data_IF_010476109805
#
_entry.id   IF_010476109805
#
_cell.length_a   1.000
_cell.length_b   1.000
_cell.length_c   1.000
_cell.angle_alpha   90.00
_cell.angle_beta   90.00
_cell.angle_gamma   90.00
#
_symmetry.space_group_name_H-M   'P 1'
#
loop_
_entity.id
_entity.type
_entity.pdbx_description
1 polymer ?
#
# COMPACT_ATOMS: atom_id res chain seq x y z
N UNK A 1 -19.70 -4.96 -46.21
CA UNK A 1 -18.96 -5.68 -45.28
C UNK A 1 -17.72 -5.38 -44.14
N UNK A 2 -17.44 -4.36 -43.19
CA UNK A 2 -17.07 -3.67 -42.48
C UNK A 2 -17.22 -2.87 -41.22
N UNK A 3 -18.17 -3.05 -40.58
CA UNK A 3 -18.86 -2.12 -39.35
C UNK A 3 -18.59 -2.44 -38.18
N UNK A 4 -17.23 -3.43 -37.69
CA UNK A 4 -17.11 -3.95 -36.75
C UNK A 4 -16.70 -2.30 -36.19
N UNK A 5 -17.10 -1.56 -35.89
CA UNK A 5 -16.98 -0.12 -34.20
C UNK A 5 -16.72 -1.78 -33.02
N UNK A 6 -15.26 -1.84 -33.04
CA UNK A 6 -14.79 -2.16 -31.35
C UNK A 6 -14.87 -0.78 -30.69
N UNK A 7 -16.00 -1.20 -30.10
CA UNK A 7 -16.65 -0.55 -29.19
C UNK A 7 -15.42 -1.14 -27.80
N UNK A 8 -14.26 -0.66 -27.55
CA UNK A 8 -13.01 -0.46 -26.88
C UNK A 8 -13.84 0.11 -25.65
N UNK A 9 -14.65 -1.16 -24.92
CA UNK A 9 -15.06 -1.08 -23.58
C UNK A 9 -13.97 -0.98 -22.66
N UNK A 10 -12.98 0.15 -22.39
CA UNK A 10 -12.13 0.36 -21.70
C UNK A 10 -12.55 0.20 -20.14
N UNK A 11 -13.44 -1.12 -19.51
CA UNK A 11 -13.85 -1.23 -18.27
C UNK A 11 -12.53 -1.81 -17.22
N UNK A 12 -11.48 -1.19 -16.61
CA UNK A 12 -11.35 -1.49 -15.62
C UNK A 12 -11.24 -0.66 -14.17
N UNK A 13 -11.73 0.79 -14.42
CA UNK A 13 -11.89 1.81 -13.67
C UNK A 13 -12.14 1.45 -12.66
N UNK A 14 -13.06 0.70 -11.88
CA UNK A 14 -13.91 0.33 -10.78
C UNK A 14 -12.37 -0.68 -9.81
N UNK A 15 -12.17 -1.37 -10.54
CA UNK A 15 -11.48 -2.36 -9.51
C UNK A 15 -9.85 -2.00 -9.19
N UNK A 16 -9.20 -0.92 -9.98
CA UNK A 16 -8.51 0.14 -9.80
C UNK A 16 -8.48 1.14 -8.29
N UNK A 17 -10.03 1.19 -8.57
CA UNK A 17 -10.10 2.50 -7.79
C UNK A 17 -10.03 1.75 -6.43
N UNK A 18 -10.97 1.09 -6.10
CA UNK A 18 -11.33 0.01 -5.34
C UNK A 18 -10.47 -0.74 -4.39
N UNK A 19 -9.47 -1.34 -5.40
CA UNK A 19 -8.24 -1.70 -4.38
C UNK A 19 -7.27 -0.53 -3.69
N UNK A 20 -7.16 0.80 -4.82
CA UNK A 20 -6.53 1.37 -4.08
C UNK A 20 -7.01 1.53 -2.69
N UNK A 21 -8.29 2.23 -3.30
CA UNK A 21 -9.32 2.75 -1.14
C UNK A 21 -8.83 1.28 -0.33
N UNK A 22 -9.24 0.16 -0.49
CA UNK A 22 -8.65 -0.48 1.06
C UNK A 22 -7.45 -1.05 1.00
N UNK A 23 -6.53 -0.10 -0.16
CA UNK A 23 -5.10 -0.45 0.72
C UNK A 23 -4.85 0.64 1.60
N UNK A 24 -5.65 2.12 1.07
CA UNK A 24 -5.58 2.98 2.06
C UNK A 24 -6.17 3.13 3.28
N UNK A 25 -7.25 2.44 3.12
CA UNK A 25 -8.23 2.09 4.71
C UNK A 25 -7.58 0.92 5.66
N UNK A 26 -6.72 0.07 5.38
CA UNK A 26 -5.75 -1.06 5.66
C UNK A 26 -4.35 0.19 6.21
N UNK A 27 -3.84 0.34 5.10
CA UNK A 27 -2.92 0.98 5.79
C UNK A 27 -2.78 2.33 7.14
N UNK A 28 -4.06 3.05 6.79
CA UNK A 28 -4.39 3.89 7.82
C UNK A 28 -4.63 3.08 9.20
N UNK A 29 -5.41 2.04 9.05
CA UNK A 29 -5.59 1.16 10.64
C UNK A 29 -4.23 0.72 11.03
N UNK A 30 -3.45 -0.18 10.10
CA UNK A 30 -2.05 -0.34 10.23
C UNK A 30 -1.20 0.72 10.96
N UNK A 31 -1.39 2.12 10.94
CA UNK A 31 -0.81 3.52 11.24
C UNK A 31 -1.32 3.58 12.69
N UNK A 32 -2.50 3.62 12.81
CA UNK A 32 -3.46 3.89 13.68
C UNK A 32 -3.01 2.75 15.16
N UNK A 33 -2.67 1.58 14.47
CA UNK A 33 -2.30 0.09 15.61
C UNK A 33 -0.87 0.40 15.90
N UNK A 34 0.18 0.52 15.28
CA UNK A 34 1.23 0.81 15.07
C UNK A 34 1.58 1.90 16.19
N UNK A 35 0.93 2.93 16.19
CA UNK A 35 1.13 4.38 17.15
C UNK A 35 0.53 4.06 18.47
N UNK A 36 -0.61 3.24 18.42
CA UNK A 36 -0.90 3.08 19.71
C UNK A 36 -0.17 2.04 20.39
N UNK A 37 1.22 0.81 19.97
CA UNK A 37 1.60 0.04 20.50
C UNK A 37 2.75 1.10 21.36
N UNK A 38 3.32 2.04 21.56
CA UNK A 38 4.06 2.59 22.09
C UNK A 38 3.39 3.38 23.52
N UNK A 39 2.39 4.08 22.81
CA UNK A 39 1.49 4.77 23.71
C UNK A 39 0.85 3.28 24.65
N UNK A 40 0.25 2.08 24.56
CA UNK A 40 -0.40 1.80 25.69
C UNK A 40 0.89 0.80 26.34
N UNK A 41 2.36 0.85 25.82
CA UNK A 41 3.22 0.03 26.42
C UNK A 41 3.91 0.66 27.27
N UNK A 42 4.12 2.44 26.94
CA UNK A 42 4.68 3.18 27.80
C UNK A 42 3.62 3.57 29.01
N UNK A 43 2.28 4.00 28.52
CA UNK A 43 1.46 3.97 29.81
C UNK A 43 1.40 2.51 31.10
N UNK A 44 1.56 1.22 30.36
CA UNK A 44 1.56 0.36 31.08
C UNK A 44 3.00 0.52 31.97
N UNK A 45 4.23 0.98 31.10
CA UNK A 45 5.39 0.97 32.08
C UNK A 45 5.11 2.34 33.50
N UNK A 46 4.34 3.33 32.96
CA UNK A 46 3.60 4.58 34.15
C UNK A 46 2.97 3.84 35.05
N UNK A 47 3.01 2.28 35.06
CA UNK A 47 1.94 1.72 36.12
C UNK A 47 0.40 1.60 35.81
N UNK A 48 0.21 1.81 34.49
CA UNK A 48 -1.20 1.44 33.97
C UNK A 48 -1.71 0.46 33.53
N UNK A 49 -1.17 -1.01 34.49
CA UNK A 49 -1.16 -2.47 33.79
C UNK A 49 -1.96 -2.69 32.91
N UNK A 50 -3.59 -2.09 33.30
CA UNK A 50 -4.48 -2.84 32.27
C UNK A 50 -4.32 -2.58 30.73
N UNK A 51 -2.96 -1.48 30.67
CA UNK A 51 -3.36 -1.43 29.08
C UNK A 51 -2.53 -2.22 28.46
N UNK A 52 -1.83 -3.11 29.20
CA UNK A 52 -0.45 -4.61 28.41
C UNK A 52 -2.02 -5.06 27.82
N UNK A 53 -2.92 -5.45 28.61
CA UNK A 53 -4.36 -6.25 27.61
C UNK A 53 -4.29 -5.28 26.08
N UNK A 54 -4.65 -4.27 26.27
CA UNK A 54 -4.83 -3.22 24.82
C UNK A 54 -3.52 -3.20 23.88
N UNK A 55 -2.39 -2.93 24.87
CA UNK A 55 -1.03 -3.42 23.45
C UNK A 55 -1.07 -4.91 23.11
N UNK A 56 -1.12 -6.01 23.85
CA UNK A 56 -1.40 -7.26 23.32
C UNK A 56 -2.23 -7.34 21.84
N UNK A 57 -3.60 -7.10 22.29
CA UNK A 57 -5.07 -7.16 20.99
C UNK A 57 -4.26 -6.20 20.40
N UNK A 58 -4.12 -4.59 20.60
CA UNK A 58 -3.07 -3.96 19.18
C UNK A 58 -2.14 -4.45 18.46
N UNK A 59 -1.26 -5.46 19.48
CA UNK A 59 -0.35 -6.67 18.26
C UNK A 59 -1.46 -7.28 17.39
N UNK A 60 -1.92 -8.54 17.94
CA UNK A 60 -2.91 -9.10 16.91
C UNK A 60 -3.16 -8.38 15.72
N UNK A 61 -3.56 -6.97 15.65
CA UNK A 61 -4.19 -6.79 15.13
C UNK A 61 -3.48 -5.71 13.86
N UNK A 62 -2.36 -5.41 14.42
CA UNK A 62 -1.44 -5.38 13.65
C UNK A 62 -0.78 -6.36 12.65
N UNK A 63 -0.15 -7.27 13.24
CA UNK A 63 0.21 -8.98 12.77
C UNK A 63 -1.18 -9.21 11.56
N UNK A 64 -2.09 -9.05 12.46
CA UNK A 64 -3.25 -8.99 11.01
C UNK A 64 -3.60 -8.50 10.02
N UNK A 65 -3.57 -6.92 9.80
CA UNK A 65 -3.19 -6.32 9.06
C UNK A 65 -2.14 -5.78 8.16
N UNK A 66 -0.75 -6.82 8.62
CA UNK A 66 0.65 -6.83 8.26
C UNK A 66 0.25 -8.16 7.18
N UNK A 67 -0.28 -9.46 7.77
CA UNK A 67 -0.68 -10.36 6.90
C UNK A 67 -1.28 -9.84 5.36
N UNK A 68 -2.74 -9.37 6.07
CA UNK A 68 -3.82 -8.76 4.96
C UNK A 68 -2.97 -7.71 3.67
N UNK A 69 -1.98 -6.97 4.34
CA UNK A 69 -1.12 -5.96 3.41
C UNK A 69 -0.86 -6.92 2.09
N UNK A 70 0.09 -7.72 2.16
CA UNK A 70 0.81 -8.39 1.26
C UNK A 70 -0.61 -8.89 -0.17
N UNK A 71 -1.53 -9.52 0.23
CA UNK A 71 -2.46 -9.71 -0.45
C UNK A 71 -2.44 -9.03 -1.30
N UNK A 72 -3.04 -7.81 -0.44
CA UNK A 72 -3.88 -7.11 -1.34
C UNK A 72 -3.35 -5.49 -1.76
N UNK A 73 -1.86 -5.64 -1.29
CA UNK A 73 -0.75 -4.76 -2.60
C UNK A 73 -0.86 -6.30 -3.59
N UNK A 74 -0.74 -6.81 -3.68
CA UNK A 74 -0.34 -7.53 -5.10
C UNK A 74 -1.64 -7.45 -5.59
N UNK A 75 -3.06 -7.34 -5.04
CA UNK A 75 -3.60 -7.11 -6.04
C UNK A 75 -4.35 -5.91 -6.30
N UNK A 76 -3.31 -4.68 -5.92
CA UNK A 76 -3.61 -3.54 -6.34
C UNK A 76 -2.37 -3.35 -7.46
N UNK A 77 -1.09 -3.72 -7.56
CA UNK A 77 -0.36 -4.25 -8.69
C UNK A 77 -0.77 -4.85 -10.01
N UNK A 78 -1.41 -5.94 -9.54
CA UNK A 78 -2.20 -6.29 -10.65
C UNK A 78 -2.98 -5.65 -11.59
N UNK A 79 -4.38 -4.59 -10.63
CA UNK A 79 -4.82 -3.59 -11.07
C UNK A 79 -4.29 -2.64 -11.84
N UNK A 80 -3.00 -2.63 -11.93
CA UNK A 80 -2.05 -1.20 -12.42
C UNK A 80 -1.36 -0.29 -11.92
N UNK A 81 -1.05 -0.46 -10.35
CA UNK A 81 -0.29 0.18 -9.21
C UNK A 81 1.04 -0.41 -9.46
N UNK A 82 2.38 0.74 -9.03
CA UNK A 82 3.49 -0.07 -9.31
C UNK A 82 4.86 0.36 -8.43
N UNK A 83 5.30 1.43 -7.94
CA UNK A 83 5.98 1.79 -7.06
C UNK A 83 6.34 1.38 -5.18
N UNK A 84 5.34 0.94 -5.43
CA UNK A 84 5.87 0.80 -3.37
C UNK A 84 5.01 -0.65 -3.16
N UNK A 85 5.20 -1.76 -3.54
CA UNK A 85 4.66 -3.35 -3.47
C UNK A 85 5.53 -3.65 -2.65
N UNK A 86 7.19 -3.33 -2.83
CA UNK A 86 8.30 -4.04 -2.02
C UNK A 86 8.60 -3.63 -0.52
N UNK A 87 8.23 -2.45 -0.92
CA UNK A 87 8.37 -1.20 0.93
C UNK A 87 6.83 -1.97 1.49
N UNK A 88 5.59 -1.81 0.96
CA UNK A 88 4.58 -2.11 1.18
C UNK A 88 4.58 -3.67 2.20
N UNK A 89 5.35 -4.56 1.42
CA UNK A 89 5.51 -6.14 2.13
C UNK A 89 6.41 -5.79 2.87
N UNK A 90 7.62 -5.11 3.01
CA UNK A 90 8.67 -5.22 3.50
C UNK A 90 8.51 -4.35 5.30
N UNK A 91 7.51 -3.68 5.05
CA UNK A 91 6.30 -3.13 6.54
C UNK A 91 6.08 -4.48 6.99
N UNK A 92 4.88 -5.32 6.03
CA UNK A 92 4.11 -6.63 6.25
C UNK A 92 5.08 -7.50 6.97
N UNK A 93 6.23 -7.56 6.38
CA UNK A 93 6.86 -8.67 7.17
C UNK A 93 7.69 -8.15 8.73
N UNK A 94 8.23 -6.94 8.28
CA UNK A 94 8.80 -6.14 9.52
C UNK A 94 7.75 -6.42 10.42
N UNK A 95 6.51 -6.16 10.69
CA UNK A 95 5.62 -6.19 11.78
C UNK A 95 5.47 -7.56 12.44
N UNK A 96 5.74 -8.49 11.61
CA UNK A 96 5.47 -9.88 12.18
C UNK A 96 6.95 -10.33 12.47
N UNK A 97 8.13 -10.07 12.41
CA UNK A 97 9.58 -10.15 12.90
C UNK A 97 9.15 -9.12 14.00
N UNK A 98 8.88 -8.07 14.45
CA UNK A 98 8.83 -7.53 15.52
C UNK A 98 8.23 -8.31 16.44
N UNK A 99 6.52 -8.69 16.12
CA UNK A 99 5.91 -9.54 16.94
C UNK A 99 6.57 -10.74 17.58
N UNK A 100 7.34 -11.55 16.32
CA UNK A 100 8.34 -12.65 17.17
C UNK A 100 9.22 -12.00 18.51
N UNK A 101 10.06 -11.13 17.89
CA UNK A 101 11.10 -10.26 19.15
C UNK A 101 10.25 -10.05 20.44
N UNK A 102 9.00 -9.38 20.21
CA UNK A 102 8.72 -9.08 21.28
C UNK A 102 7.89 -10.27 22.41
N UNK A 103 7.65 -11.26 21.04
CA UNK A 103 7.48 -12.76 22.02
C UNK A 103 8.30 -12.84 22.63
N UNK A 104 9.59 -13.45 21.67
CA UNK A 104 10.66 -13.61 22.71
C UNK A 104 11.36 -12.78 23.63
N UNK A 105 11.06 -11.50 23.81
CA UNK A 105 11.44 -10.49 24.45
C UNK A 105 12.98 -10.06 24.17
N UNK A 106 13.26 -9.83 22.98
CA UNK A 106 14.39 -9.39 22.62
C UNK A 106 14.08 -7.78 22.47
N UNK A 107 14.26 -6.92 23.63
CA UNK A 107 14.29 -5.81 23.77
C UNK A 107 14.54 -5.05 22.84
N UNK A 108 15.60 -5.24 22.46
CA UNK A 108 17.11 -4.62 21.34
C UNK A 108 16.97 -4.61 20.25
N UNK A 109 16.06 -5.77 19.84
CA UNK A 109 15.66 -5.61 18.32
C UNK A 109 13.98 -5.07 18.37
N UNK A 110 13.59 -5.56 19.36
CA UNK A 110 11.96 -4.67 19.20
C UNK A 110 11.50 -3.85 19.11
N UNK A 111 12.59 -3.04 19.84
CA UNK A 111 12.31 -1.61 20.33
C UNK A 111 12.63 -0.75 18.93
N UNK A 112 13.58 -1.04 18.52
CA UNK A 112 14.34 -0.33 17.25
C UNK A 112 13.01 -0.41 16.04
N UNK A 113 13.02 -1.70 15.69
CA UNK A 113 12.10 -2.08 14.95
C UNK A 113 11.16 -1.62 15.08
N UNK A 114 9.82 -1.64 15.73
CA UNK A 114 8.56 -1.34 16.32
C UNK A 114 8.59 0.35 16.06
N UNK A 115 10.01 1.00 16.43
CA UNK A 115 9.86 2.88 15.78
C UNK A 115 9.85 2.76 14.06
N UNK A 116 10.88 2.09 13.38
CA UNK A 116 10.69 1.68 11.89
C UNK A 116 9.47 1.30 11.56
N UNK A 117 8.67 0.49 12.29
CA UNK A 117 7.48 0.25 11.71
C UNK A 117 6.47 0.87 11.72
N UNK A 118 6.22 1.78 13.26
CA UNK A 118 5.52 3.37 13.25
C UNK A 118 5.76 4.51 12.19
N UNK A 119 7.27 4.34 11.64
CA UNK A 119 7.38 5.59 10.70
C UNK A 119 6.82 5.45 9.19
N UNK A 120 7.22 3.92 9.31
CA UNK A 120 7.40 3.27 8.03
C UNK A 120 5.77 3.27 7.70
N UNK A 121 4.91 2.91 8.87
CA UNK A 121 3.63 2.79 8.43
C UNK A 121 3.08 4.33 8.17
N UNK A 122 3.22 5.46 8.99
CA UNK A 122 3.16 7.00 8.27
C UNK A 122 3.20 7.07 7.67
N UNK A 123 4.36 6.93 7.25
CA UNK A 123 5.09 7.54 5.72
C UNK A 123 3.96 7.04 4.73
N UNK A 124 4.10 5.43 4.58
CA UNK A 124 3.24 4.95 3.49
C UNK A 124 1.94 5.32 3.61
N UNK A 125 1.22 5.61 4.85
CA UNK A 125 -0.02 6.11 4.63
C UNK A 125 -0.13 7.03 4.07
N UNK A 126 0.42 8.35 4.20
CA UNK A 126 0.75 9.77 3.93
C UNK A 126 0.90 9.66 2.40
N UNK A 127 1.87 8.53 1.43
CA UNK A 127 2.31 8.48 0.93
C UNK A 127 1.12 7.97 -0.19
N UNK A 128 0.10 6.70 -0.01
CA UNK A 128 -1.00 6.56 -0.40
C UNK A 128 -2.23 7.37 -0.46
N UNK A 129 -2.22 8.14 0.32
CA UNK A 129 -2.96 9.51 0.22
C UNK A 129 -2.52 10.47 -0.15
N UNK A 130 -1.56 10.67 -0.88
CA UNK A 130 -0.96 11.93 -1.16
C UNK A 130 -0.80 11.63 -3.23
N UNK A 131 -1.30 13.03 -3.72
CA UNK A 131 -1.39 12.94 -5.37
C UNK A 131 -0.42 12.44 -5.67
N UNK A 132 1.06 12.44 -5.27
CA UNK A 132 2.32 12.17 -6.07
C UNK A 132 2.40 10.60 -6.02
N UNK A 133 0.82 9.84 -5.94
CA UNK A 133 1.11 8.30 -6.57
C UNK A 133 0.40 8.07 -7.29
N UNK A 134 -0.88 9.11 -7.74
CA UNK A 134 -1.62 9.09 -8.95
C UNK A 134 -0.83 9.28 -10.20
N UNK A 135 0.56 10.33 -10.05
CA UNK A 135 1.08 10.77 -11.27
C UNK A 135 2.22 10.06 -12.16
N UNK A 136 2.37 8.53 -11.51
CA UNK A 136 3.10 7.72 -12.19
C UNK A 136 2.52 7.06 -13.24
N UNK A 137 1.67 7.85 -14.12
CA UNK A 137 0.81 7.01 -15.02
C UNK A 137 1.71 7.19 -16.71
N UNK A 138 2.90 5.96 -16.91
CA UNK A 138 3.53 6.22 -18.30
C UNK A 138 2.25 6.63 -19.57
N UNK A 139 2.57 7.55 -20.01
CA UNK A 139 2.05 8.18 -21.46
C UNK A 139 1.53 7.34 -22.15
N UNK A 140 0.85 6.06 -21.88
CA UNK A 140 0.43 5.36 -23.21
C UNK A 140 -0.50 6.32 -24.14
N UNK A 141 -0.34 7.44 -24.27
CA UNK A 141 -0.93 8.56 -25.25
C UNK A 141 0.22 9.68 -25.58
N UNK A 142 1.29 8.94 -25.45
CA UNK A 142 2.40 9.84 -26.42
C UNK A 142 2.35 8.73 -27.92
N UNK A 143 2.71 7.29 -27.59
CA UNK A 143 2.79 6.36 -28.82
C UNK A 143 1.67 6.36 -29.72
N UNK A 144 0.25 6.31 -29.19
CA UNK A 144 -1.18 6.36 -30.35
C UNK A 144 -0.97 8.09 -30.69
N UNK A 145 0.08 9.02 -30.52
CA UNK A 145 -0.22 10.56 -30.89
C UNK A 145 0.94 10.47 -32.06
N UNK A 146 2.38 9.63 -31.64
CA UNK A 146 3.20 9.95 -32.21
C UNK A 146 2.79 8.55 -33.57
N UNK A 147 2.32 7.60 -33.47
CA UNK A 147 1.39 6.37 -34.32
C UNK A 147 0.71 7.26 -35.12
N UNK A 148 -0.09 8.14 -34.93
CA UNK A 148 -0.95 9.17 -35.91
C UNK A 148 -0.66 10.36 -36.26
N UNK A 149 0.73 10.51 -35.99
CA UNK A 149 2.04 11.40 -36.84
C UNK A 149 2.59 11.40 -37.92
N UNK A 150 3.35 9.86 -37.59
CA UNK A 150 3.55 9.06 -38.48
C UNK A 150 3.09 8.57 -39.86
N UNK A 151 1.66 8.59 -39.65
CA UNK A 151 1.03 8.34 -41.48
C UNK A 151 0.57 10.14 -41.83
N UNK A 152 1.77 11.03 -42.37
CA UNK A 152 1.38 12.05 -43.55
C UNK A 152 0.92 11.56 -44.93
N UNK A 153 -0.23 11.36 -45.72
CA UNK A 153 -0.75 12.40 -46.61
C UNK A 153 0.39 11.32 -47.52
N UNK A 154 0.25 10.01 -48.22
CA UNK A 154 1.02 9.99 -49.62
C UNK A 154 -0.18 9.23 -50.65
N UNK A 155 -1.35 9.55 -50.53
CA UNK A 155 -2.40 9.53 -51.64
C UNK A 155 -2.90 10.72 -52.02
N UNK A 156 -2.26 10.62 -53.00
CA UNK A 156 -2.24 12.18 -54.39
C UNK A 156 -2.19 11.46 -55.18
N UNK A 157 -3.07 10.90 -55.96
CA UNK A 157 -2.81 11.38 -57.78
C UNK A 157 -2.02 10.68 -58.35
N UNK A 158 -2.00 9.97 -59.48
CA UNK A 158 -1.37 9.67 -61.13
C UNK A 158 -1.97 8.17 -61.21
#
# INVERSE_FOLDING_TARGET
>A
MSSIERSVETRPRVGFAASRWVVRVLLSLTAVAAVAQPLTIGQYLDGRYALLQMHSAGAVALETFGLLLIPLVIWYVVAGGRVWVLITILLAVAIEVQAVMGYVRDLGVHIPLGVAVVGGAIVLTIWFWSPYSAKHRPRRARSAVEDAEAEPEGAVVG
#
